data_IF_856535065537
#
_entry.id   IF_856535065537
#
_cell.length_a   1.000
_cell.length_b   1.000
_cell.length_c   1.000
_cell.angle_alpha   90.00
_cell.angle_beta   90.00
_cell.angle_gamma   90.00
#
_symmetry.space_group_name_H-M   'P 1'
#
loop_
_entity.id
_entity.type
_entity.pdbx_description
1 polymer ?
#
# COMPACT_ATOMS: atom_id res chain seq x y z
N UNK A 1 12.70 -5.92 10.48
CA UNK A 1 12.27 -6.50 11.75
C UNK A 1 12.25 -8.32 11.75
N UNK A 2 13.00 -9.25 11.30
CA UNK A 2 12.36 -10.63 10.97
C UNK A 2 12.23 -11.16 12.53
N UNK A 3 12.01 -10.79 13.59
CA UNK A 3 11.97 -11.46 15.01
C UNK A 3 10.53 -11.26 14.85
N UNK A 4 9.54 -10.19 14.53
CA UNK A 4 8.28 -10.33 14.43
C UNK A 4 7.54 -10.45 13.36
N UNK A 5 8.07 -10.20 12.24
CA UNK A 5 7.67 -10.64 10.72
C UNK A 5 7.99 -12.07 9.89
N UNK A 6 9.34 -12.53 10.52
CA UNK A 6 9.55 -13.71 10.00
C UNK A 6 10.77 -13.35 8.74
N UNK A 7 11.50 -14.42 7.97
CA UNK A 7 12.65 -13.85 7.18
C UNK A 7 12.59 -12.87 5.99
N UNK A 8 10.98 -13.11 5.45
CA UNK A 8 10.26 -12.65 4.50
C UNK A 8 9.36 -10.94 4.94
N UNK A 9 10.76 -10.48 5.86
CA UNK A 9 9.80 -9.28 6.67
C UNK A 9 10.11 -8.14 5.50
N UNK A 10 11.03 -8.32 4.72
CA UNK A 10 11.20 -7.27 3.51
C UNK A 10 10.53 -7.64 2.27
N UNK A 11 9.76 -8.56 1.84
CA UNK A 11 8.93 -9.09 1.00
C UNK A 11 7.75 -8.27 0.84
N UNK A 12 7.32 -8.11 0.16
CA UNK A 12 5.70 -7.41 -0.50
C UNK A 12 5.09 -8.86 -0.37
N UNK A 13 4.42 -9.81 0.95
CA UNK A 13 3.44 -10.95 1.08
C UNK A 13 2.53 -10.54 1.29
N UNK A 14 1.30 -10.53 0.60
CA UNK A 14 -0.32 -10.09 1.04
C UNK A 14 -0.81 -11.19 1.85
N UNK A 15 -0.16 -12.53 1.51
CA UNK A 15 -0.83 -13.51 1.84
C UNK A 15 -0.62 -13.82 3.23
N UNK A 16 0.26 -13.22 4.01
CA UNK A 16 0.15 -13.24 5.14
C UNK A 16 -0.95 -12.71 5.80
N UNK A 17 -1.59 -11.97 5.64
CA UNK A 17 -2.47 -11.67 6.35
C UNK A 17 -4.09 -12.28 5.55
N UNK A 18 -4.61 -12.77 4.26
CA UNK A 18 -5.31 -13.83 4.21
C UNK A 18 -5.42 -15.35 4.30
N UNK A 19 -4.22 -15.68 4.42
CA UNK A 19 -4.37 -17.13 4.97
C UNK A 19 -4.68 -17.53 6.72
N UNK A 20 -4.37 -16.41 7.64
CA UNK A 20 -4.73 -16.56 8.62
C UNK A 20 -3.33 -16.63 9.39
N UNK A 21 -2.32 -17.05 8.99
CA UNK A 21 -0.42 -16.96 9.59
C UNK A 21 -0.41 -15.88 10.63
N UNK A 22 -1.07 -14.83 9.70
CA UNK A 22 -0.37 -13.41 10.77
C UNK A 22 -1.65 -13.85 11.58
N UNK A 23 -2.54 -14.39 12.12
CA UNK A 23 -3.39 -14.58 13.25
C UNK A 23 -2.86 -15.48 14.15
N UNK A 24 -2.14 -16.51 13.74
CA UNK A 24 -1.15 -17.55 14.49
C UNK A 24 0.15 -16.96 15.51
N UNK A 25 0.29 -16.06 14.72
CA UNK A 25 1.97 -15.72 15.49
C UNK A 25 0.97 -14.65 16.96
N UNK A 26 1.36 -15.54 17.96
CA UNK A 26 0.55 -15.27 19.38
C UNK A 26 1.58 -14.10 19.68
N UNK A 27 1.91 -13.13 19.10
CA UNK A 27 3.05 -12.16 19.35
C UNK A 27 2.33 -10.87 19.87
N UNK A 28 2.92 -9.75 20.30
CA UNK A 28 2.08 -8.60 21.26
C UNK A 28 1.74 -7.82 19.98
N UNK A 29 0.40 -7.10 20.08
CA UNK A 29 -0.04 -6.51 18.85
C UNK A 29 0.73 -5.21 18.71
N UNK A 30 0.96 -4.96 17.45
CA UNK A 30 2.04 -4.20 17.40
C UNK A 30 0.79 -2.52 16.23
N UNK A 31 0.91 -1.00 17.15
CA UNK A 31 0.10 -0.54 16.52
C UNK A 31 -1.66 -1.17 15.92
N UNK A 32 -2.65 -0.33 15.65
CA UNK A 32 -4.09 -0.70 15.52
C UNK A 32 -4.34 -1.45 14.30
N UNK A 33 -3.76 -1.73 13.48
CA UNK A 33 -4.37 -2.63 12.42
C UNK A 33 -2.96 -4.00 11.88
N UNK A 34 -3.32 -5.20 11.75
CA UNK A 34 -2.90 -5.91 11.34
C UNK A 34 -1.15 -5.95 11.63
N UNK A 35 -0.97 -5.92 12.64
CA UNK A 35 0.35 -5.60 13.59
C UNK A 35 1.30 -4.59 12.70
N UNK A 36 0.60 -3.25 11.93
CA UNK A 36 1.44 -2.79 11.46
C UNK A 36 1.43 -1.40 12.17
N UNK A 37 3.05 -0.50 11.95
CA UNK A 37 2.97 0.93 12.96
C UNK A 37 2.37 1.95 11.90
N UNK A 38 1.66 1.46 10.56
CA UNK A 38 1.33 2.22 9.66
C UNK A 38 0.41 3.53 10.59
N UNK A 39 -0.76 3.24 11.01
CA UNK A 39 -1.64 4.16 12.10
C UNK A 39 -1.16 4.23 13.16
N UNK A 40 0.36 3.86 13.90
CA UNK A 40 0.64 3.75 15.29
C UNK A 40 0.13 3.38 15.82
N UNK A 41 -0.22 3.27 17.43
CA UNK A 41 -0.75 2.71 18.02
C UNK A 41 -0.82 3.63 19.32
N UNK A 42 -1.66 2.65 20.52
CA UNK A 42 -2.25 3.38 22.06
C UNK A 42 -3.07 4.50 21.80
N UNK A 43 -2.31 5.29 22.83
CA UNK A 43 -3.12 6.58 22.89
C UNK A 43 -2.79 7.79 21.25
N UNK A 44 -1.93 7.43 20.44
CA UNK A 44 -1.49 7.93 19.36
C UNK A 44 -1.90 7.47 18.06
N UNK A 45 -2.55 6.38 18.42
CA UNK A 45 -2.95 5.88 17.51
C UNK A 45 -4.37 7.00 16.08
N UNK A 46 -3.89 6.84 14.80
CA UNK A 46 -4.72 7.57 14.56
C UNK A 46 -6.30 7.14 14.45
N UNK A 47 -6.79 8.15 14.77
CA UNK A 47 -8.38 8.01 15.08
C UNK A 47 -9.21 7.72 13.59
N UNK A 48 -8.39 8.39 12.51
CA UNK A 48 -9.10 7.71 11.15
C UNK A 48 -8.52 6.65 10.29
N UNK A 49 -8.14 5.71 11.63
CA UNK A 49 -7.75 4.42 10.69
C UNK A 49 -8.27 3.61 9.92
N UNK A 50 -9.57 3.50 10.26
CA UNK A 50 -10.81 2.90 10.25
C UNK A 50 -11.11 3.42 7.93
N UNK A 51 -11.08 4.99 8.68
CA UNK A 51 -11.89 5.70 7.58
C UNK A 51 -11.15 5.23 6.17
N UNK A 52 -9.52 5.41 6.94
CA UNK A 52 -8.81 5.65 5.29
C UNK A 52 -8.51 4.19 5.25
N UNK A 53 -8.82 3.28 5.54
CA UNK A 53 -8.84 1.47 4.77
C UNK A 53 -10.01 1.44 4.03
N UNK A 54 -11.29 2.21 4.56
CA UNK A 54 -12.48 2.04 3.88
C UNK A 54 -12.42 3.26 2.42
N UNK A 55 -11.74 4.30 2.62
CA UNK A 55 -11.56 4.79 1.60
C UNK A 55 -10.33 4.20 0.19
N UNK A 56 -9.37 3.45 0.92
CA UNK A 56 -8.32 2.76 0.24
C UNK A 56 -9.05 2.00 -0.60
N UNK A 57 -10.06 0.84 0.11
CA UNK A 57 -10.63 -0.53 -0.20
C UNK A 57 -11.63 0.20 -1.21
N UNK A 58 -12.33 1.19 -1.16
CA UNK A 58 -13.31 1.56 -2.34
C UNK A 58 -12.72 2.61 -3.37
N UNK A 59 -11.45 2.88 -3.26
CA UNK A 59 -10.60 4.11 -4.37
C UNK A 59 -9.95 2.45 -5.39
N UNK A 60 -9.91 1.35 -4.82
CA UNK A 60 -8.47 0.43 -5.54
C UNK A 60 -9.98 -0.59 -6.13
N UNK A 61 -11.28 -0.51 -5.58
CA UNK A 61 -11.83 -1.86 -6.54
C UNK A 61 -12.21 -0.95 -7.51
N UNK A 62 -12.59 0.51 -7.21
CA UNK A 62 -12.81 1.07 -8.48
C UNK A 62 -11.39 1.47 -9.50
N UNK A 63 -10.98 1.81 -9.00
CA UNK A 63 -9.48 2.12 -10.02
C UNK A 63 -8.91 0.60 -10.80
N UNK A 64 -9.08 -0.44 -10.36
CA UNK A 64 -8.44 -1.73 -10.65
C UNK A 64 -9.66 -2.69 -11.62
N UNK A 65 -10.93 -2.15 -11.19
CA UNK A 65 -12.27 -2.75 -12.58
C UNK A 65 -12.06 -1.68 -13.40
N UNK A 66 -12.00 -0.49 -13.62
CA UNK A 66 -12.14 0.48 -14.70
C UNK A 66 -10.49 0.21 -15.39
N UNK A 67 -9.64 0.73 -15.19
CA UNK A 67 -8.54 0.64 -15.60
C UNK A 67 -7.40 0.15 -15.28
N UNK A 68 -6.40 -0.10 -16.55
CA UNK A 68 -5.27 -0.90 -16.38
C UNK A 68 -3.93 0.27 -16.43
N UNK A 69 -2.76 -0.24 -16.13
CA UNK A 69 -1.65 0.36 -15.47
C UNK A 69 -0.48 -0.06 -15.50
N UNK A 70 0.19 0.71 -16.53
CA UNK A 70 1.76 0.35 -17.19
C UNK A 70 2.80 1.13 -16.97
N UNK A 71 3.52 1.08 -16.38
CA UNK A 71 4.57 1.66 -16.15
C UNK A 71 5.39 2.40 -16.99
N UNK A 72 5.80 3.68 -17.08
CA UNK A 72 6.63 4.91 -18.11
C UNK A 72 8.54 4.68 -18.00
N UNK A 73 8.83 5.49 -18.70
CA UNK A 73 10.58 4.95 -18.34
C UNK A 73 11.32 5.61 -17.74
N UNK A 74 9.98 7.08 -16.50
CA UNK A 74 10.46 7.77 -15.53
C UNK A 74 10.01 7.02 -14.39
N UNK A 75 9.04 5.81 -14.41
CA UNK A 75 8.95 4.83 -13.32
C UNK A 75 10.32 4.17 -12.92
N UNK A 76 10.89 4.15 -13.70
CA UNK A 76 12.32 3.78 -13.04
C UNK A 76 12.52 4.46 -12.15
N UNK A 77 13.45 5.56 -12.29
CA UNK A 77 13.53 6.66 -12.09
C UNK A 77 13.06 7.06 -10.74
N UNK A 78 11.88 6.42 -10.11
CA UNK A 78 11.32 6.76 -8.75
C UNK A 78 11.95 6.70 -7.30
N UNK A 79 12.05 7.85 -6.41
CA UNK A 79 12.34 7.78 -5.07
C UNK A 79 11.89 7.87 -4.21
N UNK A 80 11.74 7.39 -3.06
CA UNK A 80 10.54 6.98 -1.80
C UNK A 80 11.69 8.61 -0.88
N UNK A 81 10.70 9.55 -0.73
CA UNK A 81 11.13 10.84 -0.07
C UNK A 81 10.42 10.67 0.66
N UNK A 82 10.52 10.68 2.05
CA UNK A 82 10.41 10.93 3.48
C UNK A 82 9.64 12.65 3.45
N UNK A 83 8.57 13.10 3.48
CA UNK A 83 8.03 14.28 3.75
C UNK A 83 6.88 13.54 4.81
N UNK A 84 6.79 13.72 6.05
CA UNK A 84 5.93 13.24 7.20
C UNK A 84 5.34 11.48 6.51
N UNK A 85 4.81 11.06 5.37
CA UNK A 85 4.67 10.00 5.09
C UNK A 85 5.85 10.01 3.64
N UNK A 86 6.31 8.43 3.77
CA UNK A 86 6.81 8.17 2.47
C UNK A 86 6.02 8.28 1.19
N UNK A 87 6.18 9.56 0.60
CA UNK A 87 5.96 9.33 -1.16
C UNK A 87 6.72 9.44 -1.89
N UNK A 88 6.43 9.22 -3.72
CA UNK A 88 7.51 9.07 -4.63
C UNK A 88 7.55 10.55 -5.41
N UNK A 89 8.64 10.37 -5.91
CA UNK A 89 9.36 11.52 -6.44
C UNK A 89 10.25 11.39 -7.75
N UNK A 90 10.39 11.48 -9.18
CA UNK A 90 11.43 11.63 -9.93
C UNK A 90 12.30 12.05 -9.53
N UNK A 91 13.31 10.97 -9.85
CA UNK A 91 15.08 11.78 -9.41
C UNK A 91 15.21 12.74 -10.61
N UNK A 92 15.73 13.63 -9.77
CA UNK A 92 16.28 15.30 -11.13
C UNK A 92 15.07 15.81 -11.11
N UNK A 93 13.68 15.13 -10.59
CA UNK A 93 12.38 16.54 -11.01
C UNK A 93 11.78 16.72 -9.58
N UNK A 94 12.78 16.65 -8.22
CA UNK A 94 12.26 16.60 -7.19
C UNK A 94 11.54 18.08 -7.07
N UNK A 95 11.94 19.02 -7.63
CA UNK A 95 11.41 20.54 -7.32
C UNK A 95 9.96 20.61 -8.35
N UNK A 96 9.14 19.54 -8.89
CA UNK A 96 8.31 19.08 -9.12
C UNK A 96 7.58 18.15 -8.33
N UNK A 97 7.69 18.56 -7.33
CA UNK A 97 7.30 17.83 -6.12
C UNK A 97 7.12 16.40 -6.14
N UNK A 98 5.48 15.68 -5.63
CA UNK A 98 5.61 14.43 -5.29
C UNK A 98 4.72 13.61 -6.63
N UNK A 99 5.47 12.97 -7.43
CA UNK A 99 5.30 12.09 -8.73
C UNK A 99 5.32 10.70 -8.78
N UNK A 100 4.31 10.23 -9.74
CA UNK A 100 4.55 8.82 -9.85
C UNK A 100 3.34 8.88 -11.56
N UNK A 101 4.76 8.81 -12.09
CA UNK A 101 4.14 8.85 -13.76
C UNK A 101 4.44 6.81 -14.00
N UNK A 102 2.53 7.22 -14.41
CA UNK A 102 1.81 5.94 -15.14
C UNK A 102 1.21 5.99 -16.33
N UNK A 103 1.03 5.04 -17.14
CA UNK A 103 0.36 5.04 -18.45
C UNK A 103 -1.12 4.46 -17.81
N UNK A 104 -2.34 4.74 -18.34
CA UNK A 104 -3.37 4.94 -17.90
C UNK A 104 -4.23 4.64 -18.76
N UNK A 105 -4.85 3.38 -18.88
CA UNK A 105 -5.95 2.30 -20.14
C UNK A 105 -7.48 2.07 -19.83
N UNK A 106 -7.89 2.10 -20.50
CA UNK A 106 -9.23 1.62 -20.11
C UNK A 106 -9.36 0.05 -19.50
N UNK A 107 -9.69 -0.33 -18.93
CA UNK A 107 -9.11 -2.37 -18.78
C UNK A 107 -10.81 -2.84 -19.78
N UNK A 108 -10.17 -3.80 -20.13
CA UNK A 108 -11.37 -4.20 -21.19
C UNK A 108 -12.56 -4.97 -20.15
N UNK A 109 -13.66 -4.23 -20.76
CA UNK A 109 -15.26 -5.11 -20.32
C UNK A 109 -14.75 -6.50 -20.31
N UNK A 110 -14.53 -7.37 -19.38
CA UNK A 110 -14.68 -8.88 -19.59
C UNK A 110 -16.17 -8.81 -19.40
N UNK A 111 -17.55 -8.91 -20.39
CA UNK A 111 -18.54 -9.33 -19.88
C UNK A 111 -18.60 -10.93 -19.14
N UNK A 112 -18.38 -10.66 -17.82
CA UNK A 112 -19.34 -12.20 -17.36
C UNK A 112 -20.63 -12.26 -17.15
N UNK A 113 -21.10 -12.49 -18.11
CA UNK A 113 -23.04 -12.93 -18.17
C UNK A 113 -23.06 -13.70 -16.67
N UNK A 114 -23.12 -13.54 -15.56
CA UNK A 114 -23.70 -14.21 -14.51
C UNK A 114 -25.11 -15.46 -14.70
#
# INVERSE_FOLDING_TARGET
>A
NKDLWGEDAHEFNPERWLDGTAKEKKTTPLGVYSNLMTFSGGVRACLGWRFALIEIQAFLMDVVGKFEFALTEKSEWIRREPCMVMTPTVEGEVENGVQLPLRVSVAPRTEKVY
#
